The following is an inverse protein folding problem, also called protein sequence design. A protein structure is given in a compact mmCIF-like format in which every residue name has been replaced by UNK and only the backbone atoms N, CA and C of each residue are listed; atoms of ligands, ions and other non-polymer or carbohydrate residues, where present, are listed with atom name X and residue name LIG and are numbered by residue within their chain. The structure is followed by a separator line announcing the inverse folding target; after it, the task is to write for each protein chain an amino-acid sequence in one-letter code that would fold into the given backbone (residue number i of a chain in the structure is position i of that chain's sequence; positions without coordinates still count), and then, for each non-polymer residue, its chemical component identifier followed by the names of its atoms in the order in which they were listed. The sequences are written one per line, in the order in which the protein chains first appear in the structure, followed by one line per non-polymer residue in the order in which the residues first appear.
data_IF_278789091188
#
_entry.id   IF_278789091188
#
_cell.length_a   1.000
_cell.length_b   1.000
_cell.length_c   1.000
_cell.angle_alpha   90.00
_cell.angle_beta   90.00
_cell.angle_gamma   90.00
#
_symmetry.space_group_name_H-M   'P 1'
#
loop_
_entity.id
_entity.type
_entity.pdbx_description
1 polymer ?
#
# COMPACT_ATOMS: atom_id res chain seq x y z
N UNK A 1 -4.72 -17.13 -6.44
CA UNK A 1 -5.42 -17.56 -4.83
C UNK A 1 -4.04 -17.10 -4.34
N UNK A 2 -3.77 -15.55 -3.67
CA UNK A 2 -2.82 -14.93 -3.14
C UNK A 2 -2.18 -15.98 -1.64
N UNK A 3 -2.10 -17.19 -1.78
CA UNK A 3 -1.57 -17.54 -0.64
C UNK A 3 -0.27 -17.20 0.18
N UNK A 4 0.56 -15.80 -0.37
CA UNK A 4 1.63 -15.19 -0.17
C UNK A 4 0.93 -14.24 1.19
N UNK A 5 0.42 -14.06 1.26
CA UNK A 5 0.01 -12.73 2.16
C UNK A 5 -0.46 -13.62 3.78
N UNK A 6 -0.32 -15.04 3.82
CA UNK A 6 -0.50 -15.39 5.14
C UNK A 6 0.82 -15.95 5.78
N UNK A 7 1.85 -16.94 4.61
CA UNK A 7 3.06 -17.30 4.98
C UNK A 7 3.93 -16.65 4.85
N UNK A 8 4.25 -14.86 3.86
CA UNK A 8 4.67 -14.79 4.05
C UNK A 8 5.13 -13.05 5.08
N UNK A 9 3.99 -13.06 5.62
CA UNK A 9 4.26 -12.00 7.00
C UNK A 9 3.99 -12.92 8.01
N UNK A 10 3.84 -14.38 8.52
CA UNK A 10 4.09 -15.06 9.47
C UNK A 10 5.73 -15.28 9.28
N UNK A 11 6.37 -15.72 8.41
CA UNK A 11 7.84 -15.71 8.46
C UNK A 11 8.60 -14.24 8.75
N UNK A 12 8.08 -13.35 7.97
CA UNK A 12 8.73 -12.02 8.29
C UNK A 12 8.91 -11.45 9.73
N UNK A 13 7.72 -11.85 9.90
CA UNK A 13 7.20 -11.22 11.58
C UNK A 13 8.33 -11.96 13.07
N UNK A 14 8.72 -13.14 12.60
CA UNK A 14 9.91 -13.82 13.00
C UNK A 14 10.93 -13.22 12.99
N UNK A 15 11.46 -12.50 12.15
CA UNK A 15 12.76 -11.92 11.59
C UNK A 15 13.31 -10.60 12.41
N UNK A 16 13.29 -10.34 13.38
CA UNK A 16 13.77 -9.00 13.89
C UNK A 16 14.25 -7.49 13.23
N UNK A 17 15.10 -7.97 12.12
CA UNK A 17 15.27 -6.96 10.85
C UNK A 17 14.31 -6.70 10.12
N UNK A 18 13.52 -7.43 9.97
CA UNK A 18 11.80 -6.98 8.99
C UNK A 18 10.92 -6.03 9.82
N UNK A 19 10.74 -4.66 9.60
CA UNK A 19 9.74 -4.11 10.06
C UNK A 19 8.39 -4.28 8.47
N UNK A 20 7.31 -5.01 9.33
CA UNK A 20 6.02 -4.91 8.30
C UNK A 20 4.75 -3.80 8.91
N UNK A 21 4.19 -3.21 7.81
CA UNK A 21 3.91 -2.01 7.68
C UNK A 21 2.57 -2.65 6.92
N UNK A 22 1.39 -2.43 7.38
CA UNK A 22 -0.10 -2.54 6.66
C UNK A 22 -0.87 -1.64 6.75
N UNK A 23 -1.51 -0.90 6.11
CA UNK A 23 -3.00 -0.40 6.10
C UNK A 23 -3.94 -0.96 5.36
N UNK A 24 -4.55 -0.60 5.92
CA UNK A 24 -6.16 -1.76 4.78
C UNK A 24 -7.49 -1.37 5.77
N UNK A 25 -8.05 -1.71 4.87
CA UNK A 25 -9.79 -1.94 5.30
C UNK A 25 -10.11 -2.82 6.19
N UNK A 26 -10.54 -2.59 7.52
CA UNK A 26 -11.08 -3.76 8.72
C UNK A 26 -11.54 -4.44 8.51
N UNK A 27 -12.51 -4.45 7.82
CA UNK A 27 -13.90 -4.95 7.30
C UNK A 27 -13.73 -5.92 6.13
N UNK A 28 -12.36 -5.58 4.89
CA UNK A 28 -12.28 -6.23 3.62
C UNK A 28 -12.10 -7.80 3.93
N UNK A 29 -11.69 -8.83 3.51
CA UNK A 29 -11.23 -10.10 3.47
C UNK A 29 -10.15 -10.10 3.75
N UNK A 30 -8.91 -11.24 4.36
CA UNK A 30 -10.04 -11.54 4.82
C UNK A 30 -10.35 -11.68 6.18
N UNK A 31 -11.72 -11.82 6.88
CA UNK A 31 -11.97 -11.86 8.19
C UNK A 31 -10.90 -11.12 9.51
N UNK A 32 -10.24 -12.65 9.31
CA UNK A 32 -8.84 -12.69 10.19
C UNK A 32 -7.87 -11.98 9.57
N UNK A 33 -7.33 -10.92 9.69
CA UNK A 33 -5.91 -10.70 9.43
C UNK A 33 -5.03 -11.22 9.99
N UNK A 34 -3.74 -11.43 9.02
CA UNK A 34 -2.45 -11.62 9.53
C UNK A 34 -1.99 -10.16 10.25
N UNK A 35 -1.25 -10.24 11.46
CA UNK A 35 -1.11 -9.07 11.92
C UNK A 35 0.63 -8.68 12.55
N UNK A 36 0.65 -7.72 11.54
CA UNK A 36 2.11 -6.52 11.08
C UNK A 36 2.56 -5.88 12.02
N UNK A 37 3.56 -5.74 12.21
CA UNK A 37 4.17 -4.86 13.34
C UNK A 37 3.67 -3.39 13.61
N UNK A 38 2.78 -2.77 12.39
CA UNK A 38 2.54 -1.78 12.31
C UNK A 38 1.18 -1.89 12.03
N UNK A 39 0.06 -2.22 12.33
CA UNK A 39 -1.55 -1.89 11.32
C UNK A 39 -2.30 -1.00 11.57
N UNK A 40 -2.90 -0.35 10.36
CA UNK A 40 -3.58 0.55 10.30
C UNK A 40 -4.97 0.22 9.59
N UNK A 41 -5.86 0.13 10.75
CA UNK A 41 -7.24 0.24 10.25
C UNK A 41 -7.84 0.83 9.56
N UNK A 42 -8.32 1.41 8.75
CA UNK A 42 -9.02 1.86 7.66
C UNK A 42 -10.60 1.67 8.08
N UNK A 43 -11.55 2.52 7.92
CA UNK A 43 -12.75 2.53 8.25
C UNK A 43 -13.31 2.52 6.28
N UNK A 44 -14.24 1.50 6.57
CA UNK A 44 -15.10 1.49 4.86
C UNK A 44 -15.40 2.93 4.46
N UNK A 45 -15.60 2.80 3.31
CA UNK A 45 -15.60 4.18 2.37
C UNK A 45 -14.90 5.15 2.94
N UNK A 46 -13.65 5.34 3.25
CA UNK A 46 -12.90 6.01 3.31
C UNK A 46 -12.38 6.47 1.88
N UNK A 47 -12.32 8.23 2.18
CA UNK A 47 -12.35 8.75 0.84
C UNK A 47 -10.50 9.09 0.78
N UNK A 48 -9.71 9.95 -0.41
CA UNK A 48 -8.83 10.11 -0.46
C UNK A 48 -7.95 11.34 0.19
N UNK A 49 -8.64 12.26 0.85
CA UNK A 49 -8.06 13.35 1.63
C UNK A 49 -7.72 12.61 3.12
N UNK A 50 -8.77 11.85 3.93
CA UNK A 50 -7.90 11.13 4.84
C UNK A 50 -7.57 10.36 5.06
N UNK A 51 -7.73 9.11 4.03
CA UNK A 51 -6.29 8.10 3.35
C UNK A 51 -5.09 8.64 3.29
N UNK A 52 -5.37 9.55 2.35
CA UNK A 52 -3.45 10.39 2.36
C UNK A 52 -3.05 11.29 3.79
N UNK A 53 -3.89 11.78 4.52
CA UNK A 53 -3.59 11.75 5.54
C UNK A 53 -3.17 10.95 6.82
N UNK A 54 -3.90 9.97 6.97
CA UNK A 54 -3.17 8.44 7.53
C UNK A 54 -2.05 8.27 7.25
N UNK A 55 -2.07 7.87 5.92
CA UNK A 55 -0.85 7.81 5.26
C UNK A 55 0.75 8.56 5.83
N UNK A 56 0.47 10.05 5.23
CA UNK A 56 1.67 10.54 5.84
C UNK A 56 1.60 10.77 7.60
N UNK A 57 0.40 10.88 8.08
CA UNK A 57 1.09 10.56 9.49
C UNK A 57 1.58 9.60 10.23
N UNK A 58 1.27 8.27 9.35
CA UNK A 58 1.89 6.75 9.59
C UNK A 58 3.73 6.77 8.95
N UNK A 59 3.57 7.68 7.57
CA UNK A 59 5.60 7.59 7.25
C UNK A 59 5.96 8.54 8.37
N UNK A 60 5.63 9.67 9.06
CA UNK A 60 6.00 10.07 9.47
C UNK A 60 6.72 9.37 10.73
N UNK A 61 5.68 8.35 11.51
CA UNK A 61 6.46 7.47 12.14
C UNK A 61 7.17 6.43 12.18
N UNK A 62 7.16 5.56 10.67
CA UNK A 62 8.06 4.94 9.88
C UNK A 62 9.55 5.50 10.11
N UNK A 63 9.39 7.07 9.66
CA UNK A 63 10.44 7.70 9.29
C UNK A 63 11.19 7.91 10.46
N UNK A 64 11.05 7.30 11.81
CA UNK A 64 11.88 7.44 13.28
C UNK A 64 12.92 6.21 13.10
N UNK A 65 12.55 4.95 12.05
CA UNK A 65 13.32 4.46 11.76
C UNK A 65 14.45 4.54 11.04
N UNK A 66 15.34 3.43 11.09
CA UNK A 66 16.53 3.15 9.78
C UNK A 66 15.89 2.04 8.57
N UNK A 67 15.64 2.41 7.56
CA UNK A 67 15.95 1.03 6.92
C UNK A 67 17.03 1.27 5.84
N UNK A 68 17.32 -0.19 5.51
CA UNK A 68 18.42 0.06 4.34
C UNK A 68 17.68 -0.87 2.86
N UNK A 69 16.43 -1.02 2.93
CA UNK A 69 15.66 -1.15 1.67
C UNK A 69 14.15 -1.26 1.99
N UNK A 70 13.31 -0.83 1.32
CA UNK A 70 11.54 -0.76 1.34
C UNK A 70 11.37 -1.81 0.45
N UNK A 71 10.61 -2.65 0.67
CA UNK A 71 9.17 -3.18 -0.51
C UNK A 71 7.71 -2.72 -0.44
N UNK A 72 7.62 -2.03 -1.61
CA UNK A 72 6.03 -0.95 -1.33
C UNK A 72 5.52 -2.25 -2.17
N UNK A 73 4.18 -2.76 -1.60
CA UNK A 73 3.22 -3.44 -2.12
C UNK A 73 2.04 -2.54 -2.45
N UNK A 74 2.09 -1.78 -3.88
CA UNK A 74 1.43 -1.18 -4.44
C UNK A 74 -0.14 -1.69 -4.79
N UNK A 75 -1.08 -2.48 -3.75
CA UNK A 75 -2.05 -2.60 -4.03
C UNK A 75 -3.26 -1.51 -4.72
N UNK A 76 -4.41 -1.68 -5.57
CA UNK A 76 -5.19 -0.83 -6.23
C UNK A 76 -6.46 -1.22 -6.00
N UNK A 77 -6.95 -2.71 -5.03
CA UNK A 77 -7.96 -2.56 -4.00
C UNK A 77 -8.59 -1.57 -3.35
N UNK A 78 -8.03 -0.31 -3.06
CA UNK A 78 -8.53 0.41 -2.45
C UNK A 78 -9.34 1.49 -3.54
N UNK A 79 -9.16 1.19 -4.53
CA UNK A 79 -10.28 2.27 -5.74
C UNK A 79 -11.75 2.14 -5.61
N UNK A 80 -12.28 3.12 -5.90
CA UNK A 80 -13.59 3.14 -5.54
C UNK A 80 -14.68 2.42 -6.65
N UNK A 81 -14.04 1.75 -7.52
CA UNK A 81 -14.77 0.79 -8.72
C UNK A 81 -13.87 -0.54 -8.18
N UNK A 82 -13.17 -0.67 -7.38
CA UNK A 82 -12.96 -2.30 -6.87
C UNK A 82 -14.15 -2.81 -6.41
N UNK A 83 -14.02 -4.50 -6.99
CA UNK A 83 -15.46 -5.13 -6.78
C UNK A 83 -15.33 -5.64 -5.91
N UNK A 84 -14.12 -5.37 -4.78
CA UNK A 84 -13.64 -6.21 -3.65
C UNK A 84 -13.46 -5.90 -2.20
N UNK A 85 -12.68 -4.34 -2.85
CA UNK A 85 -12.21 -3.27 -2.11
C UNK A 85 -13.23 -2.47 -1.41
N UNK A 86 -13.48 -1.86 -0.04
CA UNK A 86 -14.22 -1.28 0.46
C UNK A 86 -14.07 0.34 0.86
N UNK A 87 -12.81 0.57 0.48
CA UNK A 87 -12.49 2.03 0.36
C UNK A 87 -12.99 3.00 -1.02
N UNK A 88 -12.80 4.20 -0.89
CA UNK A 88 -13.18 5.28 -1.80
C UNK A 88 -12.54 5.84 -2.52
N UNK A 89 -10.71 5.47 -2.82
CA UNK A 89 -10.08 6.14 -3.21
C UNK A 89 -10.03 6.29 -4.84
N UNK A 90 -10.03 7.55 -5.39
CA UNK A 90 -9.82 8.01 -6.86
C UNK A 90 -8.37 7.34 -7.50
N UNK A 91 -8.40 7.94 -8.64
CA UNK A 91 -7.33 7.48 -9.65
C UNK A 91 -6.45 8.30 -9.10
N UNK A 92 -6.63 9.83 -8.91
CA UNK A 92 -6.04 10.66 -8.11
C UNK A 92 -4.66 10.29 -6.76
N UNK A 93 -6.22 9.97 -6.21
CA UNK A 93 -5.85 9.10 -4.85
C UNK A 93 -4.42 7.90 -4.86
N UNK A 94 -5.15 7.58 -5.68
CA UNK A 94 -3.67 6.32 -5.78
C UNK A 94 -2.48 7.05 -6.41
N UNK A 95 -3.08 7.78 -7.21
CA UNK A 95 -1.54 8.18 -7.55
C UNK A 95 -0.84 8.99 -6.86
N UNK A 96 -1.61 9.79 -6.29
CA UNK A 96 -1.04 10.57 -5.28
C UNK A 96 -0.32 9.67 -3.79
N UNK A 97 -0.79 8.49 -3.57
CA UNK A 97 -0.62 7.25 -2.23
C UNK A 97 1.16 7.23 -3.37
N UNK A 98 0.84 7.10 -4.59
CA UNK A 98 2.31 5.94 -4.88
C UNK A 98 3.32 7.34 -4.70
N UNK A 99 3.23 8.52 -5.31
CA UNK A 99 4.30 9.83 -5.52
C UNK A 99 4.73 10.13 -3.53
N UNK A 100 3.48 10.05 -3.05
CA UNK A 100 4.25 10.04 -2.05
C UNK A 100 5.24 9.42 -0.64
N UNK A 101 4.17 7.85 -1.33
CA UNK A 101 6.00 6.93 -0.72
C UNK A 101 7.12 6.53 -1.43
N UNK A 102 6.81 7.16 -2.68
CA UNK A 102 8.11 6.72 -3.59
C UNK A 102 8.92 7.70 -2.86
N UNK A 103 8.54 9.39 -2.91
CA UNK A 103 9.12 10.12 -2.52
C UNK A 103 9.45 10.54 -1.21
N UNK A 104 8.89 9.64 -0.27
CA UNK A 104 9.53 9.52 1.35
C UNK A 104 10.54 9.05 1.21
N UNK A 105 11.02 7.85 0.92
CA UNK A 105 12.17 6.80 0.81
C UNK A 105 13.02 7.64 -0.53
N UNK A 106 12.84 7.59 -1.41
CA UNK A 106 13.68 8.27 -2.05
C UNK A 106 14.82 9.73 -2.34
N UNK A 107 13.94 10.82 -1.41
CA UNK A 107 14.45 11.22 -0.52
C UNK A 107 15.53 11.08 0.69
N UNK A 108 15.69 10.61 1.43
CA UNK A 108 16.07 9.53 2.26
C UNK A 108 17.03 8.73 1.72
N UNK A 109 17.63 8.50 0.09
CA UNK A 109 18.24 7.63 -0.25
C UNK A 109 18.28 5.80 -0.23
N UNK A 110 16.66 5.97 0.63
CA UNK A 110 16.39 4.28 1.04
C UNK A 110 16.39 3.96 -0.64
N UNK A 111 16.52 2.78 -0.56
CA UNK A 111 16.32 1.74 -1.83
C UNK A 111 14.53 1.12 -1.78
N UNK A 112 14.10 1.56 -2.64
CA UNK A 112 12.37 1.10 -2.72
C UNK A 112 12.52 0.14 -3.90
N UNK A 113 11.88 -1.11 -3.91
CA UNK A 113 10.79 -1.93 -4.68
C UNK A 113 9.59 -2.05 -4.52
N UNK A 114 9.05 -1.17 -5.34
CA UNK A 114 7.27 -1.05 -5.81
C UNK A 114 7.37 -2.64 -6.59
N UNK A 115 5.90 -3.18 -5.70
CA UNK A 115 5.62 -4.50 -6.33
C UNK A 115 4.48 -4.00 -6.55
N UNK A 116 3.60 -4.93 -7.38
CA UNK A 116 2.20 -4.89 -7.77
C UNK A 116 1.45 -5.32 -6.93
N UNK A 117 0.26 -5.20 -6.16
CA UNK A 117 -0.87 -6.03 -5.25
C UNK A 117 -1.80 -6.81 -5.66
N UNK A 118 -2.73 -6.01 -4.70
CA UNK A 118 -4.22 -6.56 -5.05
C UNK A 118 -4.99 -5.27 -6.16
N UNK A 119 -6.04 -6.18 -7.02
CA UNK A 119 -6.87 -5.38 -7.67
C UNK A 119 -7.71 -5.82 -8.55
N UNK A 120 -9.21 -6.07 -8.22
CA UNK A 120 -10.24 -6.71 -8.86
C UNK A 120 -11.37 -6.05 -9.85
N UNK A 121 -10.88 -4.64 -9.74
CA UNK A 121 -11.70 -3.73 -11.25
C UNK A 121 -12.47 -4.76 -12.38
N UNK A 122 -13.51 -4.80 -12.53
CA UNK A 122 -14.43 -5.37 -13.66
C UNK A 122 -13.50 -5.37 -15.19
N UNK A 123 -13.09 -3.49 -15.42
CA UNK A 123 -12.56 -3.46 -16.84
C UNK A 123 -11.31 -3.80 -16.18
N UNK A 124 -10.21 -4.19 -17.54
CA UNK A 124 -9.23 -5.09 -17.20
C UNK A 124 -8.41 -3.97 -17.76
N UNK A 125 -8.71 -2.82 -18.62
CA UNK A 125 -7.98 -1.61 -19.15
C UNK A 125 -7.90 -0.29 -18.12
N UNK A 126 -9.21 -0.56 -17.26
CA UNK A 126 -9.02 0.16 -16.17
C UNK A 126 -8.06 -0.21 -14.66
N UNK A 127 -7.82 -1.61 -14.66
CA UNK A 127 -6.77 -2.24 -13.80
C UNK A 127 -5.49 -1.83 -14.18
N UNK A 128 -5.57 -1.94 -15.52
CA UNK A 128 -3.96 -1.98 -16.15
C UNK A 128 -3.18 -0.65 -16.12
N UNK A 129 -4.47 0.60 -16.13
CA UNK A 129 -4.01 2.27 -15.83
C UNK A 129 -3.79 2.26 -14.52
N UNK A 130 -4.45 2.00 -13.51
CA UNK A 130 -4.36 1.73 -12.21
C UNK A 130 -3.04 1.62 -11.42
N UNK A 131 -2.90 -0.03 -12.00
CA UNK A 131 -1.21 -0.51 -11.48
C UNK A 131 0.09 -0.06 -12.75
N UNK A 132 -0.32 0.51 -13.89
CA UNK A 132 0.72 1.52 -14.21
C UNK A 132 1.01 2.89 -13.93
N UNK A 133 0.52 3.63 -12.49
CA UNK A 133 0.72 4.61 -12.20
C UNK A 133 1.85 4.35 -10.96
N UNK A 134 2.53 3.12 -10.52
CA UNK A 134 3.28 3.26 -10.14
C UNK A 134 4.72 2.98 -10.51
N UNK A 135 5.01 2.44 -12.23
CA UNK A 135 5.78 2.62 -12.83
C UNK A 135 6.12 3.97 -13.57
N UNK A 136 4.85 4.59 -13.94
CA UNK A 136 5.10 6.57 -13.88
C UNK A 136 5.63 6.94 -12.82
N UNK A 137 5.36 6.68 -11.49
CA UNK A 137 5.90 7.87 -10.48
C UNK A 137 7.08 7.62 -10.41
N UNK A 138 7.61 6.15 -10.62
CA UNK A 138 8.72 5.56 -10.17
C UNK A 138 9.56 6.60 -11.41
N UNK A 139 9.11 6.20 -12.97
CA UNK A 139 9.88 7.26 -13.87
C UNK A 139 10.03 8.64 -13.86
N UNK A 140 8.59 8.83 -13.41
CA UNK A 140 9.01 10.49 -12.85
C UNK A 140 10.01 11.14 -11.90
N UNK A 141 10.18 10.70 -10.67
CA UNK A 141 10.49 11.09 -9.53
C UNK A 141 11.88 10.39 -9.72
N UNK A 142 12.58 9.23 -10.16
CA UNK A 142 14.03 8.89 -10.56
C UNK A 142 14.67 9.32 -12.18
#
# INVERSE_FOLDING_TARGET
RCLSRGLGDVYKRQDKDVLTFSMHCASNYPAKKSESDIDIELKDYMEDQEYLKVLNDNLNKLNQNKYDFVFYVAGVDIHHEDRLGKLKITDEGINKRDQIVIENFYSKNIPLCGVLGGGYNKSFDKLIELHSMLHKNCAEII
#
